data_IF_019819161994
#
_entry.id   IF_019819161994
#
_cell.length_a   1.000
_cell.length_b   1.000
_cell.length_c   1.000
_cell.angle_alpha   90.00
_cell.angle_beta   90.00
_cell.angle_gamma   90.00
#
_symmetry.space_group_name_H-M   'P 1'
#
loop_
_entity.id
_entity.type
_entity.pdbx_description
1 polymer ?
#
# COMPACT_ATOMS: atom_id res chain seq x y z
N UNK A 1 -5.51 21.74 19.04
CA UNK A 1 -6.14 20.41 18.55
C UNK A 1 -4.94 20.49 16.76
N UNK A 2 -5.32 19.10 16.74
CA UNK A 2 -4.39 19.00 15.43
C UNK A 2 -4.75 18.78 14.00
N UNK A 3 -4.06 18.39 12.70
CA UNK A 3 -4.28 18.44 11.60
C UNK A 3 -3.56 18.33 10.41
N UNK A 4 -2.80 17.51 10.01
CA UNK A 4 -2.27 17.26 8.68
C UNK A 4 -1.75 18.62 7.94
N UNK A 5 -0.79 18.78 6.69
CA UNK A 5 -0.22 17.71 5.82
C UNK A 5 1.33 18.09 6.01
N UNK A 6 2.42 18.11 7.17
CA UNK A 6 3.49 18.87 6.85
C UNK A 6 4.58 17.89 5.99
N UNK A 7 4.24 16.97 5.65
CA UNK A 7 5.40 16.01 5.28
C UNK A 7 5.35 15.25 3.79
N UNK A 8 4.91 16.09 2.44
CA UNK A 8 4.61 15.71 1.33
C UNK A 8 5.35 15.93 0.22
N UNK A 9 6.72 16.18 0.22
CA UNK A 9 7.36 17.43 -0.53
C UNK A 9 8.91 17.45 -0.26
N UNK A 10 9.79 16.19 -1.16
CA UNK A 10 10.71 16.11 -1.93
C UNK A 10 10.91 15.48 -2.73
N UNK A 11 11.06 14.81 -4.52
CA UNK A 11 12.20 15.53 -5.01
C UNK A 11 12.21 15.20 -6.36
N UNK A 12 12.55 16.40 -6.88
CA UNK A 12 12.20 16.21 -8.97
C UNK A 12 13.00 17.25 -9.69
N UNK A 13 14.77 17.28 -10.09
CA UNK A 13 15.20 17.16 -11.22
C UNK A 13 16.56 17.17 -11.50
N UNK A 14 17.48 16.54 -12.50
CA UNK A 14 17.22 15.57 -12.96
C UNK A 14 18.64 14.70 -13.93
N UNK A 15 18.65 13.83 -14.36
CA UNK A 15 19.74 13.08 -15.20
C UNK A 15 19.52 13.72 -17.28
N UNK A 16 19.71 13.92 -17.81
CA UNK A 16 21.31 13.21 -18.60
C UNK A 16 22.06 14.89 -18.78
N UNK A 17 23.35 14.35 -18.78
CA UNK A 17 24.40 16.27 -18.86
C UNK A 17 25.30 16.20 -20.24
N UNK A 18 25.81 14.69 -20.86
CA UNK A 18 26.46 14.91 -22.17
C UNK A 18 26.41 15.67 -23.15
N UNK A 19 24.84 15.97 -23.85
CA UNK A 19 24.87 16.52 -25.40
C UNK A 19 23.74 17.94 -24.96
N UNK A 20 25.03 18.64 -25.22
CA UNK A 20 24.54 20.51 -24.64
C UNK A 20 23.62 21.13 -25.58
N UNK A 21 23.58 21.40 -27.00
CA UNK A 21 22.34 22.36 -27.68
C UNK A 21 21.29 21.28 -28.30
N UNK A 22 20.94 20.26 -28.42
CA UNK A 22 19.49 19.87 -29.48
C UNK A 22 18.27 19.40 -27.99
N UNK A 23 18.66 19.75 -26.71
CA UNK A 23 17.64 18.95 -25.99
C UNK A 23 16.27 20.28 -25.72
N UNK A 24 16.80 21.40 -26.09
CA UNK A 24 15.68 22.36 -25.72
C UNK A 24 14.68 22.43 -25.45
N UNK A 25 13.91 21.68 -27.09
CA UNK A 25 12.22 21.29 -27.37
C UNK A 25 11.49 20.62 -26.64
N UNK A 26 12.26 19.56 -25.63
CA UNK A 26 11.40 18.81 -24.65
C UNK A 26 11.08 19.44 -23.60
N UNK A 27 11.72 20.59 -23.17
CA UNK A 27 11.40 21.53 -22.13
C UNK A 27 10.55 22.60 -22.25
N UNK A 28 9.79 22.50 -24.04
CA UNK A 28 8.81 23.79 -24.12
C UNK A 28 7.31 23.31 -23.82
N UNK A 29 7.25 23.35 -22.36
CA UNK A 29 6.26 24.30 -21.30
C UNK A 29 6.61 25.46 -21.77
N UNK A 30 5.76 25.97 -22.70
CA UNK A 30 5.61 27.52 -22.92
C UNK A 30 5.24 28.11 -21.64
N UNK A 31 6.36 29.66 -21.69
CA UNK A 31 5.76 30.59 -20.16
C UNK A 31 4.57 30.31 -19.58
N UNK A 32 3.73 30.27 -20.55
CA UNK A 32 2.03 30.16 -20.19
C UNK A 32 1.69 28.40 -19.38
N UNK A 33 2.73 27.44 -19.69
CA UNK A 33 2.46 26.33 -19.64
C UNK A 33 3.20 25.99 -18.05
N UNK A 34 4.72 26.32 -18.35
CA UNK A 34 5.52 26.35 -17.16
C UNK A 34 4.99 27.61 -16.02
N UNK A 35 4.16 28.43 -16.48
CA UNK A 35 3.11 28.98 -15.36
C UNK A 35 1.74 28.11 -14.79
N UNK A 36 1.41 27.81 -16.03
CA UNK A 36 0.30 26.12 -15.38
C UNK A 36 0.87 25.23 -14.35
N UNK A 37 2.15 24.90 -14.78
CA UNK A 37 2.49 23.34 -13.51
C UNK A 37 2.87 24.39 -12.58
N UNK A 38 3.81 25.57 -12.00
CA UNK A 38 3.76 26.28 -10.79
C UNK A 38 2.18 26.61 -10.20
N UNK A 39 1.10 26.58 -11.38
CA UNK A 39 -0.31 27.02 -10.13
C UNK A 39 -0.96 25.81 -10.12
N UNK A 40 -0.60 24.49 -10.46
CA UNK A 40 -1.19 23.58 -10.53
C UNK A 40 -0.41 22.41 -9.94
N UNK A 41 -0.26 22.66 -8.41
CA UNK A 41 0.00 21.65 -7.67
C UNK A 41 1.19 20.82 -7.64
N UNK A 42 2.57 21.37 -6.98
CA UNK A 42 3.30 20.61 -6.02
C UNK A 42 3.76 18.91 -5.46
N UNK A 43 2.95 18.16 -6.95
CA UNK A 43 2.88 16.71 -6.66
C UNK A 43 3.37 15.80 -8.50
N UNK A 44 3.92 16.91 -9.30
CA UNK A 44 3.85 16.86 -10.54
C UNK A 44 4.51 15.37 -11.28
N UNK A 45 5.94 15.34 -10.23
CA UNK A 45 6.58 13.85 -10.65
C UNK A 45 6.33 12.97 -9.78
N UNK A 46 5.32 12.63 -9.11
CA UNK A 46 5.10 11.55 -8.62
C UNK A 46 5.08 10.16 -8.99
N UNK A 47 5.32 8.81 -8.81
CA UNK A 47 5.95 8.11 -9.54
C UNK A 47 4.58 6.79 -10.27
N UNK A 48 3.23 8.10 -9.74
CA UNK A 48 1.98 7.31 -10.07
C UNK A 48 1.37 8.65 -11.01
N UNK A 49 1.77 9.94 -11.21
CA UNK A 49 0.78 10.63 -12.01
C UNK A 49 1.35 10.49 -13.68
N UNK A 50 1.21 10.98 -14.00
CA UNK A 50 1.09 10.59 -16.33
C UNK A 50 2.84 11.67 -16.65
N UNK A 51 3.10 12.55 -15.66
CA UNK A 51 4.29 13.17 -15.63
C UNK A 51 5.46 12.38 -14.87
N UNK A 52 5.66 12.02 -13.72
CA UNK A 52 6.35 11.01 -12.67
C UNK A 52 6.39 9.72 -13.65
N UNK A 53 5.24 9.02 -14.20
CA UNK A 53 5.43 8.11 -14.79
C UNK A 53 6.05 8.08 -16.43
N UNK A 54 6.22 9.11 -16.61
CA UNK A 54 6.94 9.42 -18.05
C UNK A 54 8.37 9.39 -17.23
N UNK A 55 8.38 9.97 -16.74
CA UNK A 55 9.67 11.21 -16.02
C UNK A 55 10.55 9.01 -15.93
N UNK A 56 10.12 8.15 -14.50
CA UNK A 56 10.81 7.06 -14.47
C UNK A 56 10.96 6.54 -15.70
N UNK A 57 9.86 5.74 -16.85
CA UNK A 57 9.86 5.53 -18.20
C UNK A 57 10.77 5.85 -19.05
N UNK A 58 11.62 6.69 -18.83
CA UNK A 58 12.40 8.12 -19.78
C UNK A 58 13.48 7.36 -19.05
N UNK A 59 13.90 7.49 -17.63
CA UNK A 59 14.83 7.14 -17.18
C UNK A 59 15.11 5.77 -17.39
N UNK A 60 14.43 4.95 -17.37
CA UNK A 60 14.85 3.54 -17.75
C UNK A 60 14.98 3.06 -18.79
N UNK A 61 14.53 4.18 -20.26
CA UNK A 61 15.03 3.92 -21.89
C UNK A 61 15.97 5.01 -21.86
N UNK A 62 16.82 5.82 -21.04
CA UNK A 62 18.01 6.03 -21.87
C UNK A 62 19.43 5.09 -20.95
N UNK A 63 20.11 4.74 -22.13
CA UNK A 63 21.36 3.44 -21.70
C UNK A 63 22.39 3.96 -20.70
N UNK A 64 22.23 3.55 -19.62
CA UNK A 64 23.07 3.69 -18.26
C UNK A 64 24.37 3.39 -18.47
N UNK A 65 25.01 3.70 -19.63
CA UNK A 65 26.21 2.98 -19.46
C UNK A 65 27.83 3.43 -19.25
N UNK A 66 27.46 4.92 -19.66
CA UNK A 66 28.41 5.52 -18.52
C UNK A 66 28.13 6.54 -16.84
N UNK A 67 28.76 5.77 -15.73
CA UNK A 67 28.43 6.72 -14.51
C UNK A 67 28.77 7.87 -14.53
N UNK A 68 28.17 8.91 -13.55
CA UNK A 68 29.03 10.23 -14.00
C UNK A 68 29.06 10.55 -12.31
N UNK A 69 29.89 12.12 -12.33
CA UNK A 69 30.07 12.61 -10.92
C UNK A 69 29.16 14.22 -10.89
N UNK A 70 28.23 13.96 -9.66
CA UNK A 70 27.58 14.56 -9.78
C UNK A 70 27.90 15.90 -8.30
N UNK A 71 27.68 17.55 -9.33
CA UNK A 71 28.61 18.27 -8.31
C UNK A 71 27.36 18.94 -7.42
N UNK A 72 26.93 19.20 -6.58
CA UNK A 72 25.42 19.59 -5.73
C UNK A 72 26.25 21.01 -4.77
N UNK A 73 25.04 22.00 -5.00
CA UNK A 73 25.59 23.19 -4.24
C UNK A 73 23.97 23.13 -3.23
N UNK A 74 24.30 22.70 -2.46
CA UNK A 74 23.06 22.59 -0.95
C UNK A 74 23.84 23.26 0.18
N UNK A 75 22.45 23.57 1.19
CA UNK A 75 22.50 23.62 2.40
C UNK A 75 23.03 21.96 3.16
N UNK A 76 24.22 21.59 3.66
CA UNK A 76 23.92 20.46 4.32
C UNK A 76 25.62 20.06 4.48
N UNK A 77 25.70 18.67 4.78
CA UNK A 77 26.92 18.24 5.02
C UNK A 77 28.14 18.03 3.81
N UNK A 78 28.80 18.91 3.56
CA UNK A 78 29.68 19.44 2.46
C UNK A 78 30.97 17.86 2.47
N UNK A 79 31.22 17.53 1.42
CA UNK A 79 31.91 16.37 0.73
C UNK A 79 31.69 16.18 -0.28
N UNK A 80 32.40 14.52 -0.29
CA UNK A 80 32.47 14.04 -1.77
C UNK A 80 32.21 12.31 -1.42
N UNK A 81 31.74 11.85 -2.86
CA UNK A 81 31.43 10.18 -2.32
C UNK A 81 30.79 9.50 -3.61
N UNK A 82 30.06 8.42 -3.07
CA UNK A 82 29.27 7.70 -4.17
C UNK A 82 27.96 7.59 -3.54
N UNK A 83 26.65 7.25 -4.52
CA UNK A 83 25.17 7.12 -4.40
C UNK A 83 25.32 6.29 -5.52
N UNK A 84 24.10 5.34 -4.43
CA UNK A 84 23.01 4.69 -5.79
C UNK A 84 21.88 4.89 -4.84
N UNK A 85 21.41 4.87 -6.05
CA UNK A 85 19.64 4.75 -5.96
C UNK A 85 18.89 3.61 -6.98
N UNK A 86 17.61 3.18 -6.09
CA UNK A 86 16.82 2.16 -6.59
C UNK A 86 16.06 2.19 -6.68
N UNK A 87 14.61 1.59 -7.31
CA UNK A 87 13.15 1.74 -7.18
C UNK A 87 12.86 0.41 -6.49
N UNK A 88 11.88 0.94 -5.21
CA UNK A 88 11.55 -0.10 -5.05
C UNK A 88 9.66 0.04 -5.04
N UNK A 89 9.63 -1.06 -6.01
CA UNK A 89 8.08 -1.08 -6.85
C UNK A 89 7.60 -2.29 -5.72
N UNK A 90 6.96 -1.78 -5.16
CA UNK A 90 5.52 -2.94 -4.36
C UNK A 90 4.27 -2.86 -5.25
N UNK A 91 3.93 -4.03 -5.42
CA UNK A 91 2.86 -4.35 -6.17
C UNK A 91 1.45 -4.79 -4.92
N UNK A 92 1.89 -5.76 -3.67
CA UNK A 92 0.49 -5.85 -3.03
C UNK A 92 1.61 -5.60 -1.78
N UNK A 93 0.34 -5.81 -0.36
CA UNK A 93 -0.65 -5.27 -0.81
C UNK A 93 -1.39 -4.16 -1.08
N UNK A 94 -0.40 -2.91 -1.37
CA UNK A 94 -1.29 -1.72 -2.19
C UNK A 94 -0.06 -1.54 -3.14
N UNK A 95 -0.41 -0.96 -4.36
CA UNK A 95 0.72 -0.71 -5.09
C UNK A 95 1.46 0.79 -4.55
N UNK A 96 2.88 0.86 -4.50
CA UNK A 96 3.47 1.67 -4.01
C UNK A 96 4.98 2.10 -4.81
N UNK A 97 5.80 2.96 -4.86
CA UNK A 97 6.42 3.36 -5.11
C UNK A 97 7.46 3.92 -4.13
N UNK A 98 9.06 3.41 -3.80
CA UNK A 98 9.68 4.65 -3.11
C UNK A 98 11.07 4.21 -3.23
N UNK A 99 11.57 5.21 -3.55
CA UNK A 99 12.96 5.99 -3.56
C UNK A 99 13.54 5.02 -2.80
N UNK A 100 14.63 4.44 -2.78
CA UNK A 100 16.02 3.92 -1.88
C UNK A 100 17.59 4.61 -2.58
N UNK A 101 17.51 5.57 -1.74
CA UNK A 101 18.77 6.42 -2.01
C UNK A 101 20.14 6.36 -0.99
N UNK A 102 21.08 5.93 -1.12
CA UNK A 102 22.31 5.72 -0.37
C UNK A 102 23.38 6.26 -0.92
N UNK A 103 23.82 7.18 0.23
CA UNK A 103 25.07 8.15 0.23
C UNK A 103 26.05 7.82 0.94
N UNK A 104 27.36 7.14 0.49
CA UNK A 104 28.90 6.95 1.44
C UNK A 104 29.48 8.32 0.90
N UNK A 105 30.31 9.03 2.10
CA UNK A 105 31.59 9.86 1.50
C UNK A 105 32.91 8.80 0.85
N UNK A 106 34.03 9.25 0.39
CA UNK A 106 35.06 9.35 0.08
C UNK A 106 35.83 8.12 1.80
N UNK A 107 35.51 8.70 2.32
CA UNK A 107 36.11 7.60 3.37
C UNK A 107 35.23 6.26 3.81
N UNK A 108 34.52 6.02 3.42
CA UNK A 108 33.34 4.67 3.23
C UNK A 108 32.28 4.88 4.43
N UNK A 109 32.08 5.91 5.04
CA UNK A 109 30.93 6.32 5.96
C UNK A 109 29.53 6.57 5.56
N UNK A 110 28.33 6.62 5.77
CA UNK A 110 27.28 6.19 5.56
C UNK A 110 26.87 7.60 5.49
N UNK A 111 26.24 8.74 4.43
CA UNK A 111 25.75 9.95 4.82
C UNK A 111 24.64 10.13 4.73
N UNK A 112 23.65 11.14 6.03
CA UNK A 112 22.45 11.25 5.72
C UNK A 112 22.50 12.56 5.20
N UNK A 113 22.90 12.87 3.82
CA UNK A 113 22.18 13.79 2.82
C UNK A 113 20.52 13.89 2.92
N UNK A 114 20.56 14.60 2.40
CA UNK A 114 19.20 14.74 2.47
C UNK A 114 18.63 14.70 0.61
N UNK A 115 18.40 13.27 0.10
CA UNK A 115 17.96 13.36 -1.20
C UNK A 115 17.53 14.08 -2.09
N UNK A 116 16.25 14.92 -1.43
CA UNK A 116 15.46 16.05 -1.47
C UNK A 116 16.18 17.45 -1.58
N UNK A 117 17.58 17.75 -1.24
CA UNK A 117 18.24 18.91 -1.74
C UNK A 117 19.51 18.51 -2.67
N UNK A 118 19.91 17.53 -2.51
CA UNK A 118 20.57 16.87 -3.53
C UNK A 118 20.86 16.98 -5.00
N UNK A 119 20.15 16.12 -5.72
CA UNK A 119 19.54 16.55 -7.31
C UNK A 119 19.37 17.52 -7.35
N UNK A 120 18.05 18.27 -7.06
CA UNK A 120 17.74 19.51 -7.13
C UNK A 120 18.82 20.85 -7.45
N UNK A 121 19.39 20.56 -6.20
CA UNK A 121 21.17 21.52 -6.42
C UNK A 121 22.03 21.11 -6.83
N UNK A 122 21.74 20.06 -8.02
CA UNK A 122 22.95 20.04 -8.92
C UNK A 122 23.76 21.06 -9.87
N UNK A 123 24.47 21.88 -10.13
CA UNK A 123 25.02 22.98 -10.49
C UNK A 123 26.00 22.19 -11.61
N UNK A 124 26.42 20.89 -11.66
CA UNK A 124 27.40 20.80 -12.94
C UNK A 124 27.51 19.10 -12.60
N UNK A 125 27.94 18.51 -14.06
CA UNK A 125 28.33 17.26 -13.75
C UNK A 125 29.17 16.85 -14.39
N UNK A 126 30.39 16.30 -13.97
CA UNK A 126 31.61 16.00 -14.83
C UNK A 126 31.92 14.69 -15.06
N UNK A 127 32.77 13.81 -15.53
CA UNK A 127 33.27 12.60 -15.72
C UNK A 127 33.27 11.75 -14.33
N UNK A 128 32.72 10.91 -14.55
CA UNK A 128 32.83 9.68 -12.98
C UNK A 128 33.83 9.73 -12.59
N UNK A 129 34.72 9.89 -11.17
CA UNK A 129 35.34 9.77 -10.30
C UNK A 129 34.86 8.57 -9.67
N UNK A 130 35.75 7.38 -9.68
CA UNK A 130 35.71 6.29 -9.03
C UNK A 130 36.34 6.55 -7.62
N UNK A 131 35.62 6.01 -6.62
CA UNK A 131 35.73 6.36 -5.14
C UNK A 131 35.84 4.72 -4.50
N UNK A 132 36.60 4.64 -3.17
CA UNK A 132 36.70 3.87 -2.65
C UNK A 132 35.41 3.22 -1.86
N UNK A 133 35.37 2.43 -1.52
CA UNK A 133 34.25 1.72 -0.29
C UNK A 133 33.04 1.40 -1.22
N UNK A 134 32.68 1.00 -2.34
CA UNK A 134 31.76 0.37 -3.10
C UNK A 134 31.03 -0.23 -2.23
N UNK A 135 31.83 -1.92 -1.93
CA UNK A 135 31.51 -2.92 -1.14
C UNK A 135 30.87 -2.03 0.01
N UNK A 136 30.39 -1.21 0.85
CA UNK A 136 29.85 -0.40 1.99
C UNK A 136 28.99 0.59 1.53
N UNK A 137 28.83 0.65 0.18
CA UNK A 137 28.03 1.48 -0.42
C UNK A 137 26.43 0.14 -0.47
N UNK A 138 27.00 -1.07 -0.96
CA UNK A 138 26.27 -1.56 -1.66
C UNK A 138 25.88 -2.37 0.09
N UNK A 139 26.44 -2.13 0.86
CA UNK A 139 26.50 -2.70 2.06
C UNK A 139 24.98 -2.24 3.33
N UNK A 140 25.31 -0.76 3.02
CA UNK A 140 24.33 -0.03 3.47
C UNK A 140 23.22 -0.13 2.36
N UNK A 141 23.27 -0.21 1.42
CA UNK A 141 21.88 0.12 0.30
C UNK A 141 21.10 -0.88 0.41
N UNK A 142 21.65 -2.26 0.84
CA UNK A 142 21.18 -3.71 0.91
C UNK A 142 20.82 -3.38 2.46
N UNK A 143 20.70 -3.23 3.46
CA UNK A 143 20.75 -2.89 4.94
C UNK A 143 19.45 -2.28 4.90
N UNK A 144 19.42 -0.96 4.00
CA UNK A 144 18.25 -0.28 3.47
C UNK A 144 16.85 -0.64 2.94
N UNK A 145 17.30 -2.06 1.99
CA UNK A 145 16.08 -2.50 1.26
C UNK A 145 15.73 -3.26 2.31
N UNK A 146 16.42 -4.38 2.84
CA UNK A 146 16.24 -5.25 4.15
C UNK A 146 15.26 -4.35 4.94
N UNK A 147 15.50 -3.28 5.10
CA UNK A 147 14.57 -2.64 6.22
C UNK A 147 13.21 -2.62 6.01
N UNK A 148 12.75 -1.85 5.00
CA UNK A 148 12.23 -1.50 3.97
C UNK A 148 10.83 -2.83 3.81
N UNK A 149 11.75 -3.87 2.71
CA UNK A 149 11.08 -5.22 2.78
C UNK A 149 10.42 -5.84 4.11
N UNK A 150 11.11 -5.61 5.20
CA UNK A 150 10.96 -6.39 6.57
C UNK A 150 9.78 -5.70 7.02
N UNK A 151 10.04 -4.17 7.45
CA UNK A 151 8.59 -3.72 7.74
C UNK A 151 7.24 -3.55 6.83
N UNK A 152 7.58 -3.72 5.59
CA UNK A 152 6.36 -4.36 4.91
C UNK A 152 5.53 -5.47 4.66
N UNK A 153 6.90 -6.73 5.15
CA UNK A 153 6.28 -7.92 5.07
C UNK A 153 5.42 -7.83 6.50
N UNK A 154 5.95 -6.90 7.60
CA UNK A 154 5.21 -7.32 8.78
C UNK A 154 3.69 -6.21 9.07
N UNK A 155 3.95 -5.17 7.85
CA UNK A 155 2.46 -5.01 7.34
C UNK A 155 1.24 -5.42 6.67
N UNK A 156 2.32 -5.98 5.79
CA UNK A 156 1.43 -7.31 5.28
C UNK A 156 0.75 -8.36 5.76
N UNK A 157 1.69 -9.03 6.79
CA UNK A 157 1.08 -9.91 7.63
C UNK A 157 0.09 -9.16 9.07
N UNK A 158 0.44 -8.16 9.68
CA UNK A 158 -0.78 -7.55 10.22
C UNK A 158 -2.19 -7.38 9.57
N UNK A 159 -2.12 -6.81 8.02
CA UNK A 159 -3.66 -6.93 7.39
C UNK A 159 -3.77 -8.63 7.07
N UNK A 160 -3.21 -9.39 7.09
CA UNK A 160 -3.68 -11.17 6.96
C UNK A 160 -4.45 -11.34 8.38
N UNK A 161 -3.76 -11.03 9.52
CA UNK A 161 -4.65 -10.96 10.98
C UNK A 161 -5.50 -10.93 10.63
N UNK A 162 -5.70 -8.97 10.70
CA UNK A 162 -6.89 -8.51 10.57
C UNK A 162 -8.09 -9.47 9.65
N UNK A 163 -7.65 -9.59 8.77
CA UNK A 163 -8.60 -10.22 7.43
C UNK A 163 -9.10 -11.23 7.95
N UNK A 164 -8.45 -12.43 9.34
CA UNK A 164 -8.51 -13.39 9.53
C UNK A 164 -9.38 -13.22 10.63
N UNK A 165 -9.70 -12.31 12.09
CA UNK A 165 -10.38 -11.82 13.00
C UNK A 165 -11.60 -11.62 12.34
N UNK A 166 -11.75 -10.62 11.40
CA UNK A 166 -13.05 -10.21 10.88
C UNK A 166 -14.14 -11.23 10.15
N UNK A 167 -13.40 -11.88 9.27
CA UNK A 167 -13.81 -13.65 8.42
C UNK A 167 -14.18 -14.79 9.91
N UNK A 168 -13.90 -14.24 11.05
CA UNK A 168 -13.73 -15.20 11.98
C UNK A 168 -15.07 -14.88 13.34
N UNK A 169 -15.55 -13.14 13.30
CA UNK A 169 -16.06 -12.72 13.70
C UNK A 169 -17.67 -12.69 13.13
N UNK A 170 -17.10 -12.37 11.76
CA UNK A 170 -18.38 -12.62 10.71
C UNK A 170 -19.27 -14.02 10.86
N UNK A 171 -18.36 -14.95 11.08
CA UNK A 171 -19.07 -16.19 11.23
C UNK A 171 -19.56 -16.54 12.44
N UNK A 172 -18.88 -16.15 13.31
CA UNK A 172 -19.30 -16.64 14.68
C UNK A 172 -21.03 -15.64 14.87
N UNK A 173 -20.87 -14.42 14.08
CA UNK A 173 -21.84 -13.55 14.22
C UNK A 173 -23.41 -13.81 13.43
N UNK A 174 -22.35 -14.67 12.14
CA UNK A 174 -24.35 -15.31 11.28
C UNK A 174 -24.80 -16.41 12.01
N UNK A 175 -23.42 -17.35 12.12
CA UNK A 175 -24.00 -18.53 13.32
C UNK A 175 -24.93 -18.18 14.55
N UNK A 176 -24.59 -17.06 15.26
CA UNK A 176 -25.52 -17.29 16.42
C UNK A 176 -27.00 -16.32 15.77
N UNK A 177 -26.92 -15.46 14.80
CA UNK A 177 -27.88 -15.24 14.64
C UNK A 177 -29.43 -16.23 13.92
N UNK A 178 -28.76 -17.57 13.58
CA UNK A 178 -29.41 -18.21 13.33
C UNK A 178 -30.47 -18.70 14.59
N UNK A 179 -29.18 -18.89 15.69
CA UNK A 179 -29.67 -19.26 16.96
C UNK A 179 -30.52 -18.36 17.85
N UNK A 180 -30.51 -17.11 17.32
CA UNK A 180 -31.69 -16.32 18.28
C UNK A 180 -32.64 -16.47 17.10
N UNK A 181 -32.60 -16.84 16.11
CA UNK A 181 -34.06 -16.77 14.76
C UNK A 181 -34.98 -17.60 15.38
N UNK A 182 -34.39 -19.07 15.85
CA UNK A 182 -34.77 -20.00 16.86
C UNK A 182 -35.61 -19.97 17.84
N UNK A 183 -34.88 -19.34 18.69
CA UNK A 183 -34.89 -18.43 20.41
C UNK A 183 -36.36 -17.52 20.27
N UNK A 184 -36.26 -16.69 18.92
CA UNK A 184 -37.25 -16.02 18.98
C UNK A 184 -38.99 -17.13 18.66
N UNK A 185 -38.23 -17.31 17.63
CA UNK A 185 -39.86 -18.51 17.20
C UNK A 185 -40.62 -19.21 18.26
N UNK A 186 -39.85 -19.89 18.79
CA UNK A 186 -40.10 -21.05 20.45
C UNK A 186 -40.67 -19.53 21.04
N UNK A 187 -40.01 -18.41 21.66
CA UNK A 187 -40.79 -17.47 22.40
C UNK A 187 -41.87 -17.17 21.88
N UNK A 188 -42.42 -17.14 20.43
CA UNK A 188 -43.41 -16.78 19.73
C UNK A 188 -44.77 -18.45 19.90
N UNK A 189 -44.44 -18.71 19.46
CA UNK A 189 -45.14 -20.24 19.43
C UNK A 189 -45.40 -20.77 21.01
N UNK A 190 -44.77 -20.32 21.79
CA UNK A 190 -44.45 -20.29 23.62
C UNK A 190 -46.24 -19.40 24.19
N UNK A 191 -45.93 -17.75 23.66
CA UNK A 191 -46.97 -16.79 23.68
C UNK A 191 -48.30 -17.08 22.95
N UNK A 192 -48.65 -17.76 22.03
CA UNK A 192 -49.61 -18.03 21.03
C UNK A 192 -49.91 -19.31 21.73
N UNK A 193 -49.50 -20.47 22.52
CA UNK A 193 -49.36 -20.66 23.36
C UNK A 193 -50.14 -20.94 24.47
N UNK A 194 -49.87 -19.84 24.77
CA UNK A 194 -50.75 -18.78 25.88
C UNK A 194 -52.15 -18.44 25.84
N UNK A 195 -52.10 -18.16 24.44
CA UNK A 195 -52.98 -17.36 23.88
C UNK A 195 -54.71 -18.32 23.79
N UNK A 196 -54.06 -19.85 22.89
CA UNK A 196 -54.53 -20.79 22.83
C UNK A 196 -55.58 -21.60 23.67
N UNK A 197 -54.56 -21.62 24.89
CA UNK A 197 -55.60 -21.70 26.51
C UNK A 197 -56.77 -20.64 26.93
N UNK A 198 -55.99 -19.36 26.16
CA UNK A 198 -56.99 -18.41 27.16
C UNK A 198 -58.31 -18.19 26.17
N UNK A 199 -58.07 -18.50 25.24
CA UNK A 199 -59.02 -18.33 24.13
C UNK A 199 -60.37 -18.95 24.13
N UNK A 200 -61.35 -18.31 24.06
CA UNK A 200 -63.04 -18.91 24.13
C UNK A 200 -63.70 -19.22 22.93
N UNK A 201 -63.53 -18.31 21.67
CA UNK A 201 -63.77 -18.56 20.04
C UNK A 201 -62.77 -19.74 19.50
N UNK A 202 -63.78 -20.36 19.18
CA UNK A 202 -63.26 -21.47 18.63
C UNK A 202 -62.52 -21.49 17.42
N UNK A 203 -63.52 -20.23 16.24
CA UNK A 203 -62.81 -20.22 15.20
C UNK A 203 -61.26 -19.31 15.29
N UNK A 204 -60.90 -18.17 16.28
CA UNK A 204 -59.94 -17.93 16.53
C UNK A 204 -58.73 -18.93 17.24
N UNK A 205 -59.32 -19.83 18.34
CA UNK A 205 -58.95 -20.61 18.78
C UNK A 205 -58.12 -22.02 17.45
N UNK A 206 -58.71 -22.17 16.44
CA UNK A 206 -58.71 -22.89 15.01
C UNK A 206 -57.59 -22.08 14.56
N UNK A 207 -57.09 -20.79 14.54
CA UNK A 207 -56.46 -20.17 13.37
C UNK A 207 -55.76 -19.88 14.43
N UNK A 208 -55.09 -19.64 15.60
CA UNK A 208 -53.94 -19.57 16.76
C UNK A 208 -53.25 -21.08 17.00
N UNK A 209 -54.13 -22.48 16.38
CA UNK A 209 -53.24 -23.65 15.72
C UNK A 209 -53.03 -23.81 14.86
N UNK A 210 -53.76 -23.16 14.21
CA UNK A 210 -52.46 -23.14 12.24
C UNK A 210 -51.19 -22.03 12.46
N UNK A 211 -51.50 -20.98 12.97
CA UNK A 211 -50.09 -20.52 13.19
C UNK A 211 -48.92 -21.02 14.06
N UNK A 212 -49.64 -21.62 15.13
CA UNK A 212 -48.28 -22.40 15.97
C UNK A 212 -47.79 -23.34 15.37
N UNK A 213 -47.94 -24.08 14.11
CA UNK A 213 -47.87 -25.41 13.63
C UNK A 213 -47.23 -25.06 12.44
N UNK A 214 -47.26 -23.68 11.63
CA UNK A 214 -46.38 -22.94 10.59
C UNK A 214 -45.46 -22.64 11.77
N UNK A 215 -45.38 -22.29 13.10
CA UNK A 215 -44.19 -22.01 13.82
C UNK A 215 -43.18 -23.10 14.10
N UNK A 216 -44.00 -24.19 14.18
CA UNK A 216 -43.30 -25.40 14.93
C UNK A 216 -42.33 -25.84 13.29
N UNK A 217 -42.78 -26.22 12.11
CA UNK A 217 -42.45 -25.93 11.22
C UNK A 217 -41.34 -25.21 10.49
N UNK A 218 -41.91 -23.94 10.97
CA UNK A 218 -40.21 -22.79 10.45
C UNK A 218 -38.90 -23.17 11.58
N UNK A 219 -39.36 -23.72 13.32
CA UNK A 219 -38.72 -24.33 13.78
C UNK A 219 -37.26 -25.04 13.54
N UNK A 220 -38.91 -26.63 12.97
CA UNK A 220 -38.09 -27.41 12.25
C UNK A 220 -37.44 -27.35 11.18
N UNK A 221 -37.58 -26.71 10.72
CA UNK A 221 -36.91 -26.64 9.13
C UNK A 221 -35.47 -25.37 9.10
N UNK A 222 -35.21 -24.74 10.31
CA UNK A 222 -34.56 -23.68 10.34
C UNK A 222 -33.42 -24.51 11.48
N UNK A 223 -33.78 -25.78 12.15
CA UNK A 223 -32.77 -26.31 13.27
C UNK A 223 -31.94 -27.61 12.32
N UNK A 224 -32.87 -28.31 11.53
CA UNK A 224 -32.20 -29.17 10.29
C UNK A 224 -31.67 -28.80 9.58
N UNK A 225 -31.59 -27.06 9.04
CA UNK A 225 -30.76 -26.86 8.04
C UNK A 225 -29.66 -26.10 8.76
N UNK A 226 -29.67 -25.61 9.72
CA UNK A 226 -28.69 -25.10 10.92
C UNK A 226 -27.43 -25.92 10.63
N UNK A 227 -27.39 -27.14 10.67
CA UNK A 227 -25.97 -27.88 10.60
C UNK A 227 -25.36 -27.23 9.21
N UNK A 228 -26.19 -27.94 8.08
CA UNK A 228 -25.53 -27.19 6.81
C UNK A 228 -25.09 -26.18 6.54
N UNK A 229 -25.79 -25.05 6.79
CA UNK A 229 -25.77 -23.58 7.36
C UNK A 229 -23.88 -23.26 8.02
N UNK A 230 -24.36 -23.98 8.86
CA UNK A 230 -22.98 -23.53 10.05
C UNK A 230 -21.57 -24.08 9.37
N UNK A 231 -21.89 -25.33 8.62
CA UNK A 231 -20.97 -25.61 7.51
C UNK A 231 -20.13 -25.26 6.54
N UNK A 232 -21.03 -23.94 5.53
CA UNK A 232 -21.36 -23.43 4.34
C UNK A 232 -20.50 -21.99 5.09
N UNK A 233 -21.36 -21.68 6.28
CA UNK A 233 -20.34 -20.39 6.68
C UNK A 233 -19.12 -20.72 7.35
N UNK A 234 -18.65 -21.64 7.53
CA UNK A 234 -17.33 -21.94 7.96
C UNK A 234 -16.51 -22.14 6.45
N UNK A 235 -17.08 -22.59 5.38
CA UNK A 235 -16.49 -22.97 4.18
C UNK A 235 -16.55 -21.51 3.55
N UNK A 236 -17.56 -20.44 3.65
CA UNK A 236 -17.19 -19.32 3.49
C UNK A 236 -15.74 -18.73 4.24
N UNK A 237 -15.95 -18.56 5.28
CA UNK A 237 -14.80 -17.94 6.18
C UNK A 237 -13.56 -18.08 5.55
N UNK A 238 -13.58 -19.61 5.55
CA UNK A 238 -12.08 -20.06 4.88
C UNK A 238 -11.82 -19.95 3.67
N UNK A 239 -12.97 -19.40 2.49
CA UNK A 239 -12.63 -18.98 1.51
C UNK A 239 -12.23 -17.67 1.31
N UNK A 240 -13.09 -16.60 2.19
CA UNK A 240 -12.89 -15.17 2.25
C UNK A 240 -10.69 -15.19 2.82
N UNK A 241 -10.66 -15.66 3.42
CA UNK A 241 -9.23 -16.07 4.39
C UNK A 241 -8.31 -16.53 3.47
N UNK A 242 -8.53 -17.37 2.30
CA UNK A 242 -7.89 -18.02 1.34
C UNK A 242 -7.89 -16.77 0.29
N UNK A 243 -8.46 -15.60 0.11
CA UNK A 243 -8.86 -14.74 -0.89
C UNK A 243 -7.75 -13.39 -0.36
N UNK A 244 -8.26 -13.35 0.58
CA UNK A 244 -7.22 -12.20 1.67
C UNK A 244 -5.87 -12.64 1.68
N UNK A 245 -5.28 -14.00 2.08
CA UNK A 245 -4.10 -14.05 1.95
C UNK A 245 -3.47 -14.02 0.70
N UNK A 246 -4.04 -14.56 -0.25
CA UNK A 246 -3.68 -14.51 -1.79
C UNK A 246 -3.38 -12.55 -1.80
N UNK A 247 -4.30 -11.65 -1.99
CA UNK A 247 -4.50 -10.57 -2.34
C UNK A 247 -3.33 -9.92 -1.73
N UNK A 248 -2.98 -10.14 -0.23
CA UNK A 248 -2.40 -9.44 0.40
C UNK A 248 -0.86 -10.25 0.44
N UNK A 249 -0.49 -11.41 -0.24
CA UNK A 249 0.64 -11.55 -0.43
C UNK A 249 1.67 -10.97 -0.75
N UNK A 250 3.12 -10.42 -0.40
CA UNK A 250 3.93 -9.33 -0.30
C UNK A 250 4.61 -9.61 -1.83
N UNK A 251 4.23 -8.67 -2.79
CA UNK A 251 4.91 -8.69 -3.88
C UNK A 251 5.63 -7.16 -4.39
N UNK A 252 6.78 -7.41 -4.76
CA UNK A 252 7.38 -6.19 -4.74
C UNK A 252 8.90 -6.91 -5.81
N UNK A 253 9.10 -5.57 -6.42
CA UNK A 253 10.28 -5.56 -8.00
C UNK A 253 11.11 -4.25 -7.27
N UNK A 254 12.55 -4.68 -7.35
CA UNK A 254 13.59 -3.67 -6.86
C UNK A 254 14.14 -3.22 -8.41
N UNK A 255 14.29 -2.53 -8.63
CA UNK A 255 15.19 -1.69 -10.15
C UNK A 255 16.31 -0.76 -9.61
N UNK A 256 17.58 -1.26 -10.31
CA UNK A 256 18.63 -0.05 -9.54
C UNK A 256 18.25 0.95 -10.94
N UNK A 257 18.38 2.33 -10.56
CA UNK A 257 18.91 3.67 -11.45
C UNK A 257 19.84 4.08 -11.89
N UNK A 258 20.70 4.31 -10.82
CA UNK A 258 21.41 5.03 -10.63
C UNK A 258 22.60 4.44 -9.91
N UNK A 259 24.10 4.79 -10.57
CA UNK A 259 25.26 4.71 -9.58
C UNK A 259 26.17 6.12 -10.01
N UNK A 260 26.97 6.78 -8.96
CA UNK A 260 26.87 7.54 -9.44
C UNK A 260 28.38 8.37 -8.46
N UNK A 261 28.78 8.83 -8.24
CA UNK A 261 30.38 9.94 -7.76
C UNK A 261 29.57 10.85 -7.11
N UNK A 262 29.51 11.84 -6.53
CA UNK A 262 29.30 13.24 -5.59
C UNK A 262 29.75 14.09 -4.90
N UNK A 263 29.87 15.74 -4.86
CA UNK A 263 30.42 16.48 -4.51
C UNK A 263 28.99 17.44 -3.99
N UNK A 264 29.33 17.36 -2.72
CA UNK A 264 28.60 19.12 -2.23
C UNK A 264 29.45 20.10 -1.20
N UNK A 265 29.77 21.64 -2.46
CA UNK A 265 30.05 22.41 -2.06
C UNK A 265 29.47 23.76 -1.66
#
# INVERSE_FOLDING_TARGET
>A
MPGAEKWKYDFSYRLDFSKKRENLDIFCLTRRARAEARCRQQYAYNPTTKLGKSVIQRGTELPTDEPAHLVSQMDGPKGRGMVRVSVYHRTAPTESHQLIVTFISDNGSEMQIDAGAFFDGVVRVDAFQEMGYRDFLDMFHDKKIKTIVGRDKNAADNMILEAVEKANRWAYEEKNSLKYQIKSLEHKVLNARKKFKAETNIEEKVRIGVDMEEMKNKIADLQFNTFEKQGDTDKEAAKMISQSKRALKHKYELTDIMLCSWEVV
#
